data_IF_704609402799
#
_entry.id   IF_704609402799
#
_cell.length_a   1.000
_cell.length_b   1.000
_cell.length_c   1.000
_cell.angle_alpha   90.00
_cell.angle_beta   90.00
_cell.angle_gamma   90.00
#
_symmetry.space_group_name_H-M   'P 1'
#
loop_
_entity.id
_entity.type
_entity.pdbx_description
1 polymer ?
#
# COMPACT_ATOMS: atom_id res chain seq x y z
N UNK A 1 -1.67 -19.08 16.35
CA UNK A 1 -0.88 -18.40 15.37
C UNK A 1 -1.50 -18.01 14.23
N UNK A 2 -0.97 -16.91 13.71
CA UNK A 2 -1.00 -16.72 12.57
C UNK A 2 -0.54 -17.35 11.06
N UNK A 3 -0.89 -17.66 10.68
CA UNK A 3 -0.75 -18.08 9.36
C UNK A 3 0.41 -17.48 8.03
N UNK A 4 1.79 -17.68 8.81
CA UNK A 4 3.24 -17.09 7.86
C UNK A 4 2.90 -18.51 6.63
N UNK A 5 3.12 -16.76 5.79
CA UNK A 5 3.65 -17.29 4.29
C UNK A 5 4.82 -17.91 4.00
N UNK A 6 5.11 -18.51 3.27
CA UNK A 6 5.99 -19.56 2.88
C UNK A 6 6.51 -19.34 1.42
N UNK A 7 7.75 -19.59 0.87
CA UNK A 7 8.31 -19.98 -0.14
C UNK A 7 9.17 -21.03 -0.08
N UNK A 8 10.36 -21.48 -1.49
CA UNK A 8 10.70 -22.74 -1.27
C UNK A 8 12.17 -22.74 -0.24
N UNK A 9 12.32 -21.55 -0.18
CA UNK A 9 13.50 -21.45 1.05
C UNK A 9 13.39 -20.49 1.99
N UNK A 10 12.35 -20.01 2.30
CA UNK A 10 12.11 -19.25 3.31
C UNK A 10 10.60 -18.92 4.11
N UNK A 11 10.67 -18.53 5.13
CA UNK A 11 9.33 -18.22 5.92
C UNK A 11 9.07 -16.98 6.06
N UNK A 12 8.35 -15.98 5.78
CA UNK A 12 7.92 -14.82 6.16
C UNK A 12 6.71 -14.34 7.03
N UNK A 13 6.48 -13.44 7.65
CA UNK A 13 5.43 -12.27 7.89
C UNK A 13 5.58 -10.97 7.56
N UNK A 14 4.95 -10.27 6.53
CA UNK A 14 4.98 -8.63 5.85
C UNK A 14 4.08 -7.90 6.41
N UNK A 15 3.92 -7.12 7.47
CA UNK A 15 3.27 -5.94 7.61
C UNK A 15 3.45 -4.75 6.93
N UNK A 16 3.25 -4.12 6.23
CA UNK A 16 3.78 -2.65 5.80
C UNK A 16 2.34 -1.67 6.03
N UNK A 17 2.26 -0.41 6.75
CA UNK A 17 2.10 1.04 6.59
C UNK A 17 2.77 1.81 5.45
N UNK A 18 2.38 1.45 4.11
CA UNK A 18 2.82 2.68 2.68
C UNK A 18 1.72 4.28 3.28
N UNK A 19 2.98 5.23 2.96
CA UNK A 19 1.85 6.29 3.06
C UNK A 19 2.96 7.06 2.06
N UNK A 20 1.92 8.02 1.19
CA UNK A 20 2.40 8.58 0.43
C UNK A 20 1.98 10.01 -0.19
N UNK A 21 2.45 10.96 -0.80
CA UNK A 21 2.07 12.27 -0.45
C UNK A 21 2.13 12.61 -2.13
N UNK A 22 1.41 13.52 -2.24
CA UNK A 22 1.65 14.78 -3.88
C UNK A 22 2.83 15.33 -3.34
N UNK A 23 3.63 15.56 -5.04
CA UNK A 23 4.59 16.45 -5.35
C UNK A 23 4.04 17.97 -4.62
N UNK A 24 4.78 18.71 -3.98
CA UNK A 24 4.07 20.42 -3.38
C UNK A 24 3.46 20.33 -2.01
N UNK A 25 2.67 18.95 -2.08
CA UNK A 25 1.26 18.41 -1.16
C UNK A 25 0.13 19.19 -1.88
N UNK A 26 0.21 19.60 -2.86
CA UNK A 26 -0.99 19.78 -3.53
C UNK A 26 -2.39 19.42 -3.24
N UNK A 27 -3.72 20.20 -2.86
CA UNK A 27 -5.16 19.06 -2.79
C UNK A 27 -5.39 18.92 -3.77
N UNK A 28 -5.10 18.05 -4.75
CA UNK A 28 -5.32 17.78 -6.09
C UNK A 28 -5.96 16.49 -6.53
N UNK A 29 -6.00 15.03 -5.30
CA UNK A 29 -6.70 13.95 -4.79
C UNK A 29 -8.16 14.58 -4.41
N UNK A 30 -8.88 14.37 -5.69
CA UNK A 30 -10.71 15.08 -5.26
C UNK A 30 -11.29 13.25 -6.08
N UNK A 31 -12.59 13.73 -6.11
CA UNK A 31 -13.37 12.81 -5.84
C UNK A 31 -13.14 11.97 -7.52
N UNK A 32 -13.00 12.85 -8.61
CA UNK A 32 -12.41 12.20 -9.86
C UNK A 32 -11.75 11.39 -10.11
N UNK A 33 -10.06 12.03 -9.74
CA UNK A 33 -9.22 11.38 -9.59
C UNK A 33 -9.09 10.01 -8.35
N UNK A 34 -9.67 10.23 -7.89
CA UNK A 34 -9.84 8.95 -6.39
C UNK A 34 -10.41 7.79 -7.43
N UNK A 35 -11.66 8.15 -8.20
CA UNK A 35 -12.27 6.91 -8.80
C UNK A 35 -11.36 6.28 -9.63
N UNK A 36 -10.70 7.33 -10.35
CA UNK A 36 -10.04 6.60 -11.77
C UNK A 36 -8.70 5.81 -10.72
N UNK A 37 -8.78 6.23 -9.57
CA UNK A 37 -6.92 5.07 -9.29
C UNK A 37 -7.06 4.18 -8.02
N UNK A 38 -8.41 3.98 -7.66
CA UNK A 38 -9.20 2.84 -7.84
C UNK A 38 -9.00 1.46 -8.45
#
# INVERSE_FOLDING_TARGET
MENMDHNAHSVYLMYYHLIMAVKYRRKVINDPISERAR
#
